data_IF_127298689707
#
_entry.id   IF_127298689707
#
_cell.length_a   1.000
_cell.length_b   1.000
_cell.length_c   1.000
_cell.angle_alpha   90.00
_cell.angle_beta   90.00
_cell.angle_gamma   90.00
#
_symmetry.space_group_name_H-M   'P 1'
#
loop_
_entity.id
_entity.type
_entity.pdbx_description
1 polymer ?
#
# COMPACT_ATOMS: atom_id res chain seq x y z
N UNK A 1 5.00 -22.12 19.84
CA UNK A 1 4.50 -21.66 18.12
C UNK A 1 3.83 -20.04 18.83
N UNK A 2 4.58 -19.55 17.48
CA UNK A 2 3.66 -17.96 17.81
C UNK A 2 1.75 -18.23 17.48
N UNK A 3 1.44 -17.51 17.62
CA UNK A 3 -0.11 -17.53 17.68
C UNK A 3 -0.11 -16.35 16.62
N UNK A 4 -1.54 -17.19 15.26
CA UNK A 4 -1.81 -15.88 14.46
C UNK A 4 -3.13 -15.94 14.30
N UNK A 5 -3.88 -14.84 13.62
CA UNK A 5 -5.12 -14.04 13.50
C UNK A 5 -5.08 -13.86 11.93
N UNK A 6 -6.01 -14.47 11.45
CA UNK A 6 -6.42 -13.91 10.00
C UNK A 6 -8.14 -12.98 10.65
N UNK A 7 -7.83 -12.04 10.02
CA UNK A 7 -9.32 -11.25 10.22
C UNK A 7 -10.58 -11.56 9.45
N UNK A 8 -11.34 -11.43 10.19
CA UNK A 8 -12.49 -11.95 9.20
C UNK A 8 -13.68 -10.36 9.14
N UNK A 9 -15.20 -10.71 8.87
CA UNK A 9 -15.99 -10.23 9.47
C UNK A 9 -16.63 -10.29 10.40
N UNK A 10 -16.27 -11.15 10.87
CA UNK A 10 -16.81 -11.68 12.58
C UNK A 10 -15.69 -11.08 13.49
N UNK A 11 -14.36 -10.90 13.27
CA UNK A 11 -13.61 -10.68 14.24
C UNK A 11 -12.79 -8.42 14.26
N UNK A 12 -13.14 -8.44 12.46
CA UNK A 12 -12.39 -7.14 12.28
C UNK A 12 -12.76 -5.97 13.54
N UNK A 13 -13.84 -5.85 13.86
CA UNK A 13 -14.27 -4.76 14.55
C UNK A 13 -13.87 -4.63 16.26
N UNK A 14 -13.66 -6.17 16.74
CA UNK A 14 -12.90 -6.25 18.07
C UNK A 14 -11.20 -5.75 17.69
N UNK A 15 -10.90 -6.97 17.09
CA UNK A 15 -9.05 -6.88 16.70
C UNK A 15 -8.44 -5.43 16.22
N UNK A 16 -7.55 -5.28 16.88
CA UNK A 16 -6.68 -4.22 15.84
C UNK A 16 -5.38 -4.55 14.49
N UNK A 17 -5.70 -3.42 13.54
CA UNK A 17 -5.02 -3.79 12.37
C UNK A 17 -3.69 -3.51 12.45
N UNK A 18 -3.08 -3.40 13.54
CA UNK A 18 -1.44 -3.23 13.95
C UNK A 18 -0.95 -2.04 13.35
N UNK A 19 -1.38 -0.73 12.59
CA UNK A 19 -1.28 0.00 12.66
C UNK A 19 -2.33 0.93 13.17
N UNK A 20 -0.96 2.01 13.74
CA UNK A 20 -1.70 3.33 14.08
C UNK A 20 -2.33 3.09 15.54
N UNK A 21 -1.56 2.08 16.45
CA UNK A 21 -2.48 1.14 17.73
C UNK A 21 -1.90 2.37 18.60
N UNK A 22 -3.20 2.78 19.27
CA UNK A 22 -3.18 3.89 20.56
C UNK A 22 -2.57 4.92 20.13
N UNK A 23 -2.76 5.41 19.07
CA UNK A 23 -3.04 6.89 18.53
C UNK A 23 -3.92 7.31 18.07
N UNK A 24 -4.82 8.02 19.00
CA UNK A 24 -6.22 8.72 19.07
C UNK A 24 -6.24 9.80 17.36
N UNK A 25 -5.14 10.41 17.04
CA UNK A 25 -5.76 11.22 16.21
C UNK A 25 -5.98 10.46 14.64
N UNK A 26 -5.05 9.72 14.60
CA UNK A 26 -5.50 8.56 13.76
C UNK A 26 -6.60 7.76 13.81
N UNK A 27 -7.76 7.69 14.83
CA UNK A 27 -8.96 6.58 14.53
C UNK A 27 -9.64 6.51 13.69
N UNK A 28 -9.83 7.98 12.96
CA UNK A 28 -10.65 8.05 12.14
C UNK A 28 -9.93 7.00 10.89
N UNK A 29 -9.11 7.31 10.56
CA UNK A 29 -8.23 6.49 9.26
C UNK A 29 -8.28 4.87 9.75
N UNK A 30 -8.30 4.32 10.90
CA UNK A 30 -8.38 2.95 11.53
C UNK A 30 -9.73 2.30 11.04
N UNK A 31 -10.88 3.43 11.73
CA UNK A 31 -11.86 2.75 11.33
C UNK A 31 -12.43 3.07 9.65
N UNK A 32 -11.68 3.58 9.16
CA UNK A 32 -12.05 3.95 7.35
C UNK A 32 -11.23 2.95 7.00
N UNK A 33 -10.16 2.59 7.30
CA UNK A 33 -9.18 1.32 6.65
C UNK A 33 -9.70 -0.18 6.69
N UNK A 34 -10.82 -0.23 8.58
CA UNK A 34 -11.39 -1.54 8.61
C UNK A 34 -12.58 -1.45 7.64
N UNK A 35 -13.30 -0.38 7.76
CA UNK A 35 -14.20 -0.78 6.34
C UNK A 35 -13.94 -1.18 5.13
N UNK A 36 -13.19 -0.54 4.28
CA UNK A 36 -12.43 -0.54 3.76
C UNK A 36 -11.85 -2.54 3.00
N UNK A 37 -11.31 -2.91 4.36
CA UNK A 37 -11.14 -4.53 4.37
C UNK A 37 -12.09 -5.05 4.51
N UNK A 38 -13.35 -4.61 5.41
CA UNK A 38 -14.77 -5.63 5.48
C UNK A 38 -15.20 -5.71 4.07
N UNK A 39 -15.13 -4.92 3.14
CA UNK A 39 -15.44 -4.69 1.82
C UNK A 39 -14.50 -5.28 0.85
N UNK A 40 -13.47 -5.27 1.04
CA UNK A 40 -12.53 -6.39 0.41
C UNK A 40 -12.56 -7.84 0.69
N UNK A 41 -13.07 -8.26 2.05
CA UNK A 41 -13.21 -9.46 2.38
C UNK A 41 -13.57 -10.52 1.11
N UNK A 42 -15.04 -9.84 0.23
CA UNK A 42 -15.34 -11.09 -0.60
C UNK A 42 -14.64 -10.94 -1.57
N UNK A 43 -13.58 -10.22 -2.05
CA UNK A 43 -13.07 -10.20 -2.97
C UNK A 43 -11.51 -11.13 -2.67
N UNK A 44 -11.49 -11.64 -1.50
CA UNK A 44 -10.78 -12.32 -1.20
C UNK A 44 -8.93 -11.75 -0.20
N UNK A 45 -9.50 -10.61 -0.13
CA UNK A 45 -8.73 -9.78 0.89
C UNK A 45 -8.02 -10.76 2.31
N UNK A 46 -7.29 -10.55 2.18
CA UNK A 46 -6.43 -11.48 3.74
C UNK A 46 -5.74 -10.37 4.75
N UNK A 47 -5.68 -10.04 5.59
CA UNK A 47 -5.52 -9.40 6.90
C UNK A 47 -4.87 -10.51 8.06
N UNK A 48 -3.13 -11.11 7.67
CA UNK A 48 -3.05 -11.84 9.27
C UNK A 48 -2.03 -11.17 9.67
N UNK A 49 -2.38 -11.44 10.85
CA UNK A 49 -1.58 -10.20 12.09
C UNK A 49 -0.66 -11.57 12.78
N UNK A 50 -0.03 -11.52 13.85
CA UNK A 50 0.34 -11.88 14.97
C UNK A 50 -0.62 -11.60 16.04
N UNK A 51 -0.82 -12.35 16.97
CA UNK A 51 -1.66 -12.42 18.14
C UNK A 51 -0.94 -11.95 19.44
N UNK A 52 -0.63 -10.38 19.01
CA UNK A 52 0.27 -10.06 20.46
C UNK A 52 -0.45 -7.93 19.85
N UNK A 53 -0.22 -7.61 20.84
CA UNK A 53 -0.22 -5.92 20.46
C UNK A 53 0.94 -5.48 19.56
N UNK A 54 0.85 -5.21 18.51
CA UNK A 54 2.24 -4.60 17.55
C UNK A 54 1.68 -4.71 16.53
N UNK A 55 2.94 -4.04 15.33
CA UNK A 55 3.08 -3.96 13.80
C UNK A 55 3.57 -5.12 13.47
N UNK A 56 2.56 -5.63 13.34
CA UNK A 56 3.30 -7.19 13.20
C UNK A 56 1.99 -8.03 11.97
N UNK A 57 2.11 -8.04 10.77
CA UNK A 57 1.40 -8.46 9.97
C UNK A 57 1.55 -8.55 8.55
N UNK A 58 0.68 -9.40 7.94
CA UNK A 58 1.20 -9.36 6.05
C UNK A 58 -0.55 -8.78 5.54
N UNK A 59 -0.51 -8.41 4.45
CA UNK A 59 -1.82 -7.59 3.50
C UNK A 59 -1.75 -8.18 2.35
N UNK A 60 -2.25 -8.68 1.99
CA UNK A 60 -2.81 -9.26 0.20
C UNK A 60 -3.96 -9.60 -0.23
N UNK A 61 -4.24 -9.62 -1.45
CA UNK A 61 -5.58 -10.22 -1.98
C UNK A 61 -4.91 -10.57 -3.65
N UNK A 62 -6.00 -10.99 -4.24
CA UNK A 62 -6.25 -11.60 -5.82
C UNK A 62 -5.51 -9.96 -6.70
N UNK A 63 -4.50 -10.27 -7.34
CA UNK A 63 -4.23 -8.97 -8.28
C UNK A 63 -5.38 -8.24 -9.12
N UNK A 64 -6.19 -9.24 -9.51
CA UNK A 64 -7.45 -8.49 -10.18
C UNK A 64 -8.41 -7.92 -9.92
N UNK A 65 -8.29 -7.73 -8.13
CA UNK A 65 -9.13 -6.78 -7.14
C UNK A 65 -8.03 -5.85 -6.41
N UNK A 66 -7.13 -6.33 -6.47
CA UNK A 66 -6.29 -5.50 -5.85
C UNK A 66 -6.03 -3.76 -6.24
N UNK A 67 -6.55 -2.45 -5.33
CA UNK A 67 -6.82 -1.37 -5.91
C UNK A 67 -4.92 -0.83 -5.94
N UNK A 68 -4.73 -1.20 -7.05
CA UNK A 68 -2.95 -0.89 -7.44
C UNK A 68 -3.04 -0.53 -8.90
N UNK A 69 -2.31 -0.06 -9.90
CA UNK A 69 -2.30 0.43 -11.23
C UNK A 69 -1.55 -0.79 -11.67
N UNK A 70 -1.59 -2.32 -10.73
CA UNK A 70 -0.96 -3.16 -12.28
C UNK A 70 -1.95 -4.27 -12.71
N UNK A 71 -1.65 -4.83 -13.20
CA UNK A 71 -2.52 -5.61 -14.37
C UNK A 71 -1.76 -6.83 -14.47
N UNK A 72 -2.52 -8.23 -14.00
CA UNK A 72 -1.54 -9.15 -13.96
C UNK A 72 -2.98 -10.43 -13.83
N UNK A 73 -2.79 -11.39 -14.17
CA UNK A 73 -3.58 -12.76 -13.56
C UNK A 73 -3.24 -13.45 -12.65
N UNK A 74 -3.86 -14.08 -11.92
CA UNK A 74 -3.41 -15.43 -11.17
C UNK A 74 -2.51 -15.08 -10.04
N UNK A 75 -2.43 -13.79 -9.96
CA UNK A 75 -1.50 -13.47 -8.26
C UNK A 75 -2.24 -13.05 -7.61
N UNK A 76 -0.95 -13.32 -6.36
CA UNK A 76 -1.91 -12.79 -5.37
C UNK A 76 -0.66 -10.75 -5.17
N UNK A 77 -1.51 -10.05 -4.48
CA UNK A 77 -0.36 -8.55 -4.57
C UNK A 77 0.08 -8.48 -3.08
N UNK A 78 0.44 -8.65 -2.38
CA UNK A 78 1.28 -8.00 -0.89
C UNK A 78 1.07 -6.64 -1.21
N UNK A 79 -0.11 -5.93 -0.34
CA UNK A 79 0.21 -4.56 0.37
C UNK A 79 1.14 -3.99 0.80
N UNK A 80 1.45 -5.04 2.13
CA UNK A 80 1.60 -4.42 3.19
C UNK A 80 2.74 -5.58 3.59
N UNK A 81 3.63 -5.72 4.53
CA UNK A 81 4.52 -6.50 5.61
C UNK A 81 5.47 -5.78 6.30
N UNK A 82 4.76 -5.69 7.48
CA UNK A 82 5.25 -5.23 8.47
C UNK A 82 5.82 -6.05 9.90
N UNK A 83 7.16 -5.89 10.33
CA UNK A 83 7.32 -5.92 12.18
C UNK A 83 7.82 -5.21 12.24
N UNK A 84 8.07 -4.48 13.37
CA UNK A 84 8.52 -3.63 14.22
C UNK A 84 8.44 -3.75 15.48
N UNK A 85 9.35 -3.06 15.89
CA UNK A 85 9.97 -2.80 17.45
C UNK A 85 10.35 -4.36 18.32
N UNK A 86 10.12 -4.74 19.21
CA UNK A 86 11.12 -6.09 19.56
C UNK A 86 10.57 -6.77 19.27
N UNK A 87 9.68 -7.29 18.00
CA UNK A 87 9.17 -8.42 17.31
C UNK A 87 10.33 -8.61 15.84
N UNK A 88 11.32 -7.37 15.86
CA UNK A 88 12.29 -7.50 14.74
C UNK A 88 13.04 -8.39 14.90
N UNK A 89 13.98 -9.17 14.07
CA UNK A 89 14.76 -10.46 14.34
C UNK A 89 14.80 -11.64 14.26
N UNK A 90 13.50 -12.09 14.76
CA UNK A 90 12.60 -13.12 15.44
C UNK A 90 12.23 -14.32 14.27
N UNK A 91 12.50 -13.41 13.33
CA UNK A 91 11.85 -15.14 11.90
C UNK A 91 10.66 -14.36 11.51
N UNK A 92 9.93 -13.49 12.53
CA UNK A 92 8.18 -13.11 12.17
C UNK A 92 7.73 -12.61 10.76
N UNK A 93 8.57 -11.81 10.01
CA UNK A 93 8.42 -11.23 8.99
C UNK A 93 8.50 -12.89 7.77
N UNK A 94 9.41 -13.57 7.98
CA UNK A 94 9.78 -14.74 6.92
C UNK A 94 8.36 -15.51 7.78
N UNK A 95 7.75 -15.95 8.36
CA UNK A 95 6.84 -16.88 9.09
C UNK A 95 5.44 -16.26 8.20
N UNK A 96 5.22 -14.92 8.42
CA UNK A 96 3.94 -14.65 7.86
C UNK A 96 4.28 -14.47 6.21
N UNK A 97 5.50 -14.22 5.90
CA UNK A 97 5.62 -14.48 3.89
C UNK A 97 5.59 -15.47 3.49
N UNK A 98 5.95 -16.35 4.16
CA UNK A 98 6.09 -17.96 3.81
C UNK A 98 4.24 -18.71 4.10
N UNK A 99 4.07 -18.24 5.14
CA UNK A 99 2.34 -18.26 4.98
C UNK A 99 1.27 -17.65 3.96
N UNK A 100 1.66 -16.36 2.94
CA UNK A 100 0.91 -15.59 2.23
C UNK A 100 1.63 -16.68 0.80
N UNK A 101 2.77 -17.26 0.98
CA UNK A 101 3.51 -18.29 -0.28
C UNK A 101 2.49 -19.68 -0.17
N UNK A 102 2.24 -19.92 0.85
CA UNK A 102 1.49 -21.12 0.99
C UNK A 102 0.40 -20.86 0.58
N UNK A 103 -0.33 -19.80 0.78
CA UNK A 103 -1.86 -19.95 1.08
C UNK A 103 -2.21 -19.44 -0.73
N UNK A 104 -1.04 -18.93 -1.41
CA UNK A 104 -1.57 -18.49 -2.78
C UNK A 104 -1.11 -19.58 -3.79
N UNK A 105 0.10 -20.68 -3.04
CA UNK A 105 -0.19 -22.33 -3.76
C UNK A 105 -1.46 -22.73 -3.29
N UNK A 106 -1.82 -23.07 -2.07
CA UNK A 106 -3.09 -23.47 -2.26
C UNK A 106 -4.42 -23.07 -2.81
N UNK A 107 -4.46 -21.93 -3.07
CA UNK A 107 -5.09 -21.58 -4.16
C UNK A 107 -4.65 -21.46 -5.86
N UNK A 108 -4.22 -22.16 -5.91
CA UNK A 108 -3.18 -22.49 -7.34
C UNK A 108 -2.78 -21.24 -7.87
N UNK A 109 -2.84 -20.40 -7.14
CA UNK A 109 -1.96 -18.95 -8.35
C UNK A 109 -0.77 -18.86 -8.63
N UNK A 110 -0.91 -18.24 -9.73
CA UNK A 110 0.83 -18.88 -10.56
C UNK A 110 1.68 -18.18 -9.91
N UNK A 111 1.47 -17.44 -9.29
CA UNK A 111 2.37 -16.13 -8.27
C UNK A 111 2.27 -15.34 -7.08
N UNK A 112 2.70 -14.72 -6.61
CA UNK A 112 2.92 -13.82 -5.49
C UNK A 112 3.73 -12.80 -5.92
N UNK A 113 3.28 -11.03 -5.94
CA UNK A 113 3.53 -9.83 -6.01
C UNK A 113 3.64 -8.79 -5.23
N UNK A 114 4.67 -7.89 -5.23
CA UNK A 114 4.55 -6.86 -4.56
C UNK A 114 5.64 -5.74 -4.86
N UNK A 115 5.10 -4.66 -4.74
CA UNK A 115 5.67 -3.01 -5.17
C UNK A 115 6.67 -2.99 -3.97
N UNK A 116 7.84 -2.77 -4.55
CA UNK A 116 9.01 -2.36 -3.97
C UNK A 116 9.93 -0.90 -4.41
N UNK A 117 11.13 -0.71 -4.05
CA UNK A 117 12.09 0.51 -4.76
C UNK A 117 13.84 0.09 -4.54
N UNK A 118 14.01 0.74 -5.94
CA UNK A 118 15.74 0.43 -5.83
C UNK A 118 16.64 0.80 -4.58
N UNK A 119 15.64 1.99 -3.88
CA UNK A 119 16.35 2.68 -3.23
C UNK A 119 15.22 2.92 -1.96
N UNK A 120 15.55 2.22 -0.74
CA UNK A 120 14.38 1.99 0.71
C UNK A 120 13.83 3.49 0.63
N UNK A 121 12.25 3.41 0.86
CA UNK A 121 11.52 4.16 0.47
C UNK A 121 10.24 4.00 1.47
N UNK A 122 10.03 4.92 1.93
CA UNK A 122 8.88 4.94 3.19
C UNK A 122 7.10 4.15 2.53
N UNK A 123 7.13 3.57 3.18
CA UNK A 123 5.46 2.52 3.00
C UNK A 123 5.93 1.51 2.07
N UNK A 124 6.94 1.19 1.45
CA UNK A 124 7.29 -0.27 0.84
C UNK A 124 8.12 -0.93 1.39
N UNK A 125 8.08 -2.13 1.12
CA UNK A 125 8.68 -3.74 1.81
C UNK A 125 10.48 -3.34 0.98
N UNK A 126 11.32 -3.84 1.92
CA UNK A 126 12.71 -4.11 1.61
C UNK A 126 12.96 -4.86 0.38
N UNK A 127 13.68 -4.20 -0.79
CA UNK A 127 14.07 -5.39 -2.10
C UNK A 127 14.97 -6.72 -1.11
N UNK A 128 15.63 -6.66 -0.93
CA UNK A 128 16.70 -7.52 -0.23
C UNK A 128 15.75 -8.96 0.48
N UNK A 129 15.13 -8.10 1.07
CA UNK A 129 14.63 -8.97 2.07
C UNK A 129 13.39 -10.20 1.20
N UNK A 130 12.92 -9.39 0.12
CA UNK A 130 11.99 -10.00 -1.29
C UNK A 130 12.87 -10.99 -2.20
N UNK A 131 13.88 -10.93 -2.27
CA UNK A 131 14.63 -11.13 -2.97
C UNK A 131 15.73 -12.55 -2.60
N UNK A 132 15.29 -12.53 -1.08
CA UNK A 132 16.17 -13.85 -0.21
C UNK A 132 14.89 -14.93 -0.36
N UNK A 133 13.95 -14.85 -0.89
CA UNK A 133 12.69 -15.06 -1.09
C UNK A 133 12.62 -15.48 -2.29
N UNK A 134 13.56 -15.53 -3.17
CA UNK A 134 13.48 -15.76 -4.61
C UNK A 134 12.51 -14.88 -5.36
N UNK A 135 11.70 -14.06 -5.21
CA UNK A 135 11.25 -12.64 -6.00
C UNK A 135 11.99 -12.34 -7.04
N UNK A 136 11.93 -11.98 -7.90
CA UNK A 136 12.65 -11.08 -8.97
C UNK A 136 12.08 -10.22 -9.88
N UNK A 137 12.65 -9.14 -9.84
CA UNK A 137 11.94 -7.88 -10.74
C UNK A 137 11.17 -8.52 -12.02
N UNK A 138 9.99 -7.80 -12.00
CA UNK A 138 9.26 -8.16 -13.35
C UNK A 138 9.19 -7.56 -14.12
N UNK A 139 9.03 -5.92 -13.82
CA UNK A 139 8.79 -4.65 -13.76
C UNK A 139 9.29 -3.61 -13.86
N UNK A 140 9.47 -2.93 -14.18
CA UNK A 140 9.84 -1.36 -13.61
C UNK A 140 9.67 0.17 -13.85
N UNK A 141 9.22 1.10 -13.12
CA UNK A 141 9.06 2.36 -13.20
C UNK A 141 9.99 3.39 -12.91
N UNK A 142 10.83 3.87 -13.46
CA UNK A 142 12.07 4.87 -12.63
C UNK A 142 12.81 3.90 -11.50
N UNK A 143 12.54 4.47 -10.35
CA UNK A 143 13.10 4.01 -9.46
C UNK A 143 12.16 2.75 -8.13
N UNK A 144 11.06 2.39 -8.87
CA UNK A 144 10.13 1.46 -8.66
C UNK A 144 9.79 0.46 -9.49
N UNK A 145 9.90 -1.07 -8.54
CA UNK A 145 9.97 -2.36 -8.84
C UNK A 145 8.76 -2.80 -9.15
N UNK A 146 8.17 -3.93 -9.67
CA UNK A 146 7.32 -4.82 -8.53
C UNK A 146 8.27 -5.91 -9.13
N UNK A 147 8.02 -6.25 -8.10
CA UNK A 147 8.89 -7.59 -7.97
C UNK A 147 7.48 -9.18 -7.64
N UNK A 148 8.03 -10.30 -8.13
CA UNK A 148 7.03 -11.17 -8.49
C UNK A 148 8.19 -12.42 -7.81
N UNK A 149 7.39 -13.52 -7.51
CA UNK A 149 7.56 -15.29 -7.19
C UNK A 149 7.38 -15.90 -8.02
N UNK A 150 7.29 -16.58 -8.83
CA UNK A 150 6.60 -17.00 -10.18
C UNK A 150 6.52 -18.79 -9.27
N UNK A 151 5.05 -19.30 -9.71
CA UNK A 151 5.16 -20.91 -9.35
C UNK A 151 4.98 -21.66 -10.20
N UNK A 152 4.61 -21.03 -11.80
CA UNK A 152 4.32 -21.71 -13.02
C UNK A 152 5.38 -20.65 -14.20
N UNK A 153 4.77 -20.93 -15.39
CA UNK A 153 5.48 -20.04 -16.47
C UNK A 153 4.83 -19.41 -17.01
N UNK A 154 3.21 -19.07 -16.71
CA UNK A 154 2.35 -17.98 -16.83
C UNK A 154 3.31 -16.42 -17.19
N UNK A 155 2.86 -15.65 -17.77
CA UNK A 155 2.95 -14.09 -17.77
C UNK A 155 2.64 -13.53 -16.22
N UNK A 156 4.14 -12.70 -16.44
CA UNK A 156 4.60 -11.74 -14.91
C UNK A 156 3.02 -11.06 -14.96
N UNK A 157 2.82 -10.23 -13.74
CA UNK A 157 2.51 -9.19 -13.50
C UNK A 157 3.25 -8.18 -14.16
N UNK A 158 2.35 -6.73 -14.45
CA UNK A 158 3.50 -5.27 -15.17
C UNK A 158 2.16 -4.08 -14.61
N UNK A 159 3.03 -3.09 -14.69
CA UNK A 159 2.55 -1.82 -14.24
C UNK A 159 1.60 -1.47 -15.08
N UNK A 160 0.20 -1.20 -15.51
CA UNK A 160 -0.32 -0.29 -15.94
C UNK A 160 -0.02 0.73 -16.99
N UNK A 161 -0.42 1.17 -18.33
CA UNK A 161 -0.24 1.80 -19.38
C UNK A 161 -0.20 3.18 -18.67
N UNK A 162 -1.36 3.67 -17.87
CA UNK A 162 -1.78 4.56 -17.11
C UNK A 162 -1.02 4.88 -16.07
N UNK A 163 0.05 3.96 -15.35
CA UNK A 163 0.47 4.59 -14.51
C UNK A 163 2.26 4.92 -15.03
N UNK A 164 2.19 4.39 -16.37
CA UNK A 164 3.86 4.81 -16.78
C UNK A 164 3.81 6.21 -17.33
N UNK A 165 2.57 6.78 -17.09
CA UNK A 165 2.06 8.11 -17.79
C UNK A 165 2.97 9.25 -16.61
N UNK A 166 2.64 9.20 -15.27
CA UNK A 166 3.39 9.62 -14.39
C UNK A 166 2.90 11.04 -14.23
N UNK A 167 1.74 11.30 -14.87
CA UNK A 167 1.21 13.04 -15.31
C UNK A 167 -0.03 13.06 -15.24
N UNK A 168 -0.83 14.52 -15.18
CA UNK A 168 -2.20 14.66 -15.22
C UNK A 168 -2.36 15.91 -15.48
N UNK A 169 -3.38 16.46 -15.58
CA UNK A 169 -3.55 17.57 -16.10
C UNK A 169 -3.67 18.89 -15.38
N UNK A 170 -3.95 18.43 -14.56
CA UNK A 170 -4.26 19.64 -13.23
C UNK A 170 -2.46 20.28 -12.91
N UNK A 171 -2.47 21.24 -12.70
CA UNK A 171 -1.53 22.56 -12.17
C UNK A 171 -1.21 22.81 -11.26
N UNK A 172 -2.45 22.68 -10.23
CA UNK A 172 -2.30 22.73 -8.85
C UNK A 172 -1.56 21.48 -8.12
N UNK A 173 -1.10 21.71 -7.00
CA UNK A 173 -0.65 20.77 -5.94
C UNK A 173 -2.15 19.88 -6.04
N UNK A 174 -1.72 18.68 -6.93
CA UNK A 174 -2.43 17.67 -6.12
C UNK A 174 -2.22 16.05 -5.66
N UNK A 175 -3.03 15.65 -4.93
CA UNK A 175 -2.61 14.49 -4.28
C UNK A 175 -3.53 13.50 -4.41
N UNK A 176 -3.51 12.02 -4.73
CA UNK A 176 -4.14 10.71 -4.67
C UNK A 176 -3.75 10.32 -3.77
N UNK A 177 -5.57 9.88 -2.89
CA UNK A 177 -4.70 8.72 -1.46
C UNK A 177 -6.19 7.61 -1.97
N UNK A 178 -5.95 6.82 -0.57
CA UNK A 178 -6.80 5.82 -0.63
C UNK A 178 -6.90 5.65 0.71
N UNK A 179 -7.79 4.74 1.15
CA UNK A 179 -8.16 4.68 2.91
C UNK A 179 -7.49 3.14 2.83
N UNK A 180 -6.66 2.52 2.25
CA UNK A 180 -5.94 1.67 2.55
C UNK A 180 -4.65 1.64 3.96
N UNK A 181 -4.40 2.81 3.71
CA UNK A 181 -3.20 3.26 5.16
C UNK A 181 -3.98 4.27 5.76
N UNK A 182 -4.59 3.85 7.07
CA UNK A 182 -4.80 4.64 8.47
C UNK A 182 -4.07 6.18 8.59
N UNK A 183 -2.99 6.22 8.27
CA UNK A 183 -2.22 7.23 8.21
C UNK A 183 -3.01 8.17 7.48
N UNK A 184 -3.37 7.89 6.35
CA UNK A 184 -3.93 9.21 4.95
C UNK A 184 -4.81 9.90 5.56
N UNK A 185 -5.94 9.76 6.46
CA UNK A 185 -7.20 10.31 6.64
C UNK A 185 -6.78 11.30 7.28
N UNK A 186 -5.88 11.35 8.49
CA UNK A 186 -5.22 12.20 9.28
C UNK A 186 -4.61 13.35 8.28
N UNK A 187 -3.58 13.07 7.28
CA UNK A 187 -2.87 13.80 6.67
C UNK A 187 -4.19 14.65 6.18
N UNK A 188 -4.95 14.25 5.26
CA UNK A 188 -5.57 14.69 4.18
C UNK A 188 -6.21 15.48 4.84
N UNK A 189 -6.72 15.70 6.22
CA UNK A 189 -7.27 16.68 7.00
C UNK A 189 -6.42 18.06 7.33
N UNK A 190 -5.49 17.78 7.74
CA UNK A 190 -4.61 18.73 8.14
C UNK A 190 -3.72 18.87 7.15
N UNK A 191 -4.07 18.81 6.00
CA UNK A 191 -3.08 19.55 4.52
C UNK A 191 -4.62 20.40 3.97
N UNK A 192 -5.54 19.54 4.05
CA UNK A 192 -6.90 20.65 4.20
C UNK A 192 -6.74 21.84 4.62
N UNK A 193 -6.36 21.84 5.70
CA UNK A 193 -6.56 22.99 6.84
C UNK A 193 -5.84 24.10 6.38
N UNK A 194 -4.23 23.22 6.36
CA UNK A 194 -2.78 23.75 6.01
C UNK A 194 -3.40 25.09 4.78
N UNK A 195 -3.55 24.33 3.41
CA UNK A 195 -3.67 24.89 2.30
C UNK A 195 -4.57 25.81 2.36
N UNK A 196 -6.28 25.91 2.96
CA UNK A 196 -6.54 26.85 3.08
C UNK A 196 -6.25 28.31 3.69
N UNK A 197 -5.47 27.41 5.26
CA UNK A 197 -5.06 28.83 5.90
C UNK A 197 -3.73 29.60 5.52
N UNK A 198 -3.49 28.49 4.35
CA UNK A 198 -2.28 29.58 3.18
C UNK A 198 -2.36 30.08 1.78
N UNK A 199 -3.79 29.81 1.62
CA UNK A 199 -4.41 30.20 0.42
C UNK A 199 -3.61 29.25 -0.54
N UNK A 200 -3.15 28.08 -0.51
CA UNK A 200 -2.34 26.96 -1.65
C UNK A 200 -3.67 26.47 -2.08
N UNK A 201 -3.42 26.36 -3.48
CA UNK A 201 -4.62 25.55 -4.47
C UNK A 201 -3.64 24.31 -4.05
N UNK A 202 -4.81 23.26 -3.43
CA UNK A 202 -4.38 21.67 -2.97
C UNK A 202 -5.76 20.94 -3.52
N UNK A 203 -5.47 19.90 -4.23
CA UNK A 203 -6.53 19.13 -4.97
C UNK A 203 -6.12 17.92 -3.96
N UNK A 204 -7.29 17.15 -3.99
CA UNK A 204 -7.55 15.77 -3.22
C UNK A 204 -8.39 15.23 -4.17
N UNK A 205 -7.67 13.99 -4.96
CA UNK A 205 -8.48 12.75 -5.58
C UNK A 205 -8.29 11.87 -4.58
N UNK A 206 -9.41 11.12 -4.29
CA UNK A 206 -9.52 10.00 -3.72
C UNK A 206 -10.03 8.91 -4.44
N UNK A 207 -9.20 7.57 -4.61
CA UNK A 207 -9.18 6.52 -5.26
C UNK A 207 -10.36 5.79 -4.54
N UNK A 208 -11.19 5.38 -5.01
CA UNK A 208 -12.75 4.67 -3.92
C UNK A 208 -13.21 3.54 -4.71
N UNK A 209 -12.65 3.34 -6.26
CA UNK A 209 -13.06 2.22 -7.05
C UNK A 209 -11.90 1.56 -7.27
N UNK A 210 -11.91 -0.27 -7.46
CA UNK A 210 -11.52 -0.35 -8.40
C UNK A 210 -10.87 0.17 -9.75
N UNK A 211 -11.52 0.59 -10.66
CA UNK A 211 -11.56 1.27 -11.93
C UNK A 211 -10.47 2.12 -11.42
N UNK A 212 -10.84 3.02 -10.56
CA UNK A 212 -9.63 4.00 -10.27
C UNK A 212 -8.43 3.53 -10.03
N UNK A 213 -8.09 2.60 -9.36
CA UNK A 213 -7.14 2.24 -8.49
C UNK A 213 -5.99 1.87 -9.60
N UNK A 214 -7.05 0.68 -10.98
CA UNK A 214 -6.10 0.43 -11.79
C UNK A 214 -6.11 1.02 -12.79
N UNK A 215 -6.17 2.29 -13.32
CA UNK A 215 -6.12 3.29 -14.02
C UNK A 215 -5.36 4.44 -13.43
N UNK A 216 -5.04 4.59 -12.49
CA UNK A 216 -4.46 5.75 -11.96
C UNK A 216 -3.09 6.10 -12.23
N UNK A 217 -2.75 7.30 -12.49
CA UNK A 217 -1.80 8.05 -13.63
C UNK A 217 -0.44 7.72 -12.46
N UNK A 218 0.19 7.04 -11.78
CA UNK A 218 1.50 6.77 -11.46
C UNK A 218 1.30 5.62 -10.55
N UNK A 219 2.44 5.54 -10.08
CA UNK A 219 2.55 4.27 -9.13
C UNK A 219 1.60 4.72 -8.00
N UNK A 220 0.87 3.82 -7.55
CA UNK A 220 0.18 4.50 -6.19
C UNK A 220 0.27 3.23 -5.13
N UNK A 221 0.20 2.78 -3.92
CA UNK A 221 0.06 2.16 -2.93
C UNK A 221 -0.87 2.91 -1.93
N UNK A 222 -0.91 4.03 -1.56
CA UNK A 222 -1.56 4.76 -0.81
C UNK A 222 -2.02 6.30 -1.17
N UNK A 223 -0.63 6.71 -1.43
CA UNK A 223 -0.48 8.34 -1.65
C UNK A 223 -0.20 8.31 -2.95
N UNK A 224 -0.03 9.84 -4.09
CA UNK A 224 0.42 10.19 -4.48
C UNK A 224 0.49 11.98 -5.23
N UNK A 225 2.00 12.56 -4.63
CA UNK A 225 2.21 13.79 -4.94
C UNK A 225 2.18 14.23 -6.27
N UNK A 226 1.19 15.41 -7.14
CA UNK A 226 1.85 15.94 -8.25
C UNK A 226 1.65 17.00 -7.70
N UNK A 227 2.68 18.01 -9.17
CA UNK A 227 2.25 19.44 -8.76
C UNK A 227 3.04 19.80 -10.38
N UNK A 228 2.43 20.48 -11.11
CA UNK A 228 2.26 21.52 -11.97
C UNK A 228 2.13 20.13 -13.76
N UNK A 229 0.73 19.11 -12.58
CA UNK A 229 0.88 17.91 -13.49
C UNK A 229 1.77 16.68 -13.78
N UNK A 230 3.10 17.10 -12.86
CA UNK A 230 4.00 16.17 -12.96
C UNK A 230 3.88 15.17 -11.22
N UNK A 231 4.65 14.42 -11.18
CA UNK A 231 4.70 13.19 -10.65
C UNK A 231 5.64 13.25 -9.57
N UNK A 232 5.89 13.54 -8.60
CA UNK A 232 6.68 14.25 -7.55
C UNK A 232 6.73 12.99 -6.32
N UNK A 233 6.34 12.05 -6.13
CA UNK A 233 6.42 10.88 -5.09
C UNK A 233 5.52 10.65 -4.78
N UNK A 234 5.54 9.12 -3.97
CA UNK A 234 4.09 8.40 -3.65
C UNK A 234 4.40 8.25 -1.73
N UNK A 235 4.90 9.21 -1.25
CA UNK A 235 4.84 9.11 -0.14
C UNK A 235 4.19 10.34 0.59
N UNK A 236 3.21 10.04 1.76
CA UNK A 236 2.55 10.53 2.87
C UNK A 236 2.94 11.85 2.97
N UNK A 237 2.38 13.11 2.56
CA UNK A 237 2.96 14.22 3.12
C UNK A 237 1.97 14.70 4.53
N UNK A 238 3.11 14.99 5.86
CA UNK A 238 2.29 15.72 6.74
C UNK A 238 3.04 17.82 6.36
N UNK A 239 2.00 18.34 7.38
CA UNK A 239 1.93 19.73 7.37
C UNK A 239 3.14 20.46 6.91
N UNK A 240 4.25 19.74 7.72
CA UNK A 240 5.84 20.16 7.19
C UNK A 240 6.40 20.10 6.22
N UNK A 241 6.47 18.78 5.90
CA UNK A 241 6.80 18.37 4.59
C UNK A 241 6.46 18.71 3.23
N UNK A 242 5.15 19.27 3.36
CA UNK A 242 4.16 20.18 2.76
C UNK A 242 4.89 21.23 1.98
N UNK A 243 4.69 21.96 3.55
CA UNK A 243 5.61 23.62 3.22
C UNK A 243 6.46 23.14 2.46
N UNK A 244 7.76 22.18 3.27
CA UNK A 244 9.14 22.27 2.23
C UNK A 244 8.61 22.30 0.87
N UNK A 245 8.26 21.50 0.40
CA UNK A 245 7.80 21.40 -1.06
C UNK A 245 7.29 21.92 -1.87
N UNK A 246 6.11 23.03 -1.22
CA UNK A 246 5.58 24.24 -1.56
C UNK A 246 6.85 25.60 -1.84
N UNK A 247 7.58 25.34 -0.84
CA UNK A 247 8.81 26.54 -1.03
C UNK A 247 9.44 26.08 -2.00
N UNK A 248 9.95 24.53 -2.35
CA UNK A 248 10.64 24.36 -3.37
C UNK A 248 10.41 24.57 -4.27
N UNK A 249 9.35 24.54 -4.89
CA UNK A 249 8.26 24.52 -6.31
C UNK A 249 8.16 25.98 -6.90
N UNK A 250 8.12 26.99 -5.61
CA UNK A 250 8.06 28.61 -5.92
C UNK A 250 9.37 29.10 -6.08
#
# INVERSE_FOLDING_TARGET
MNEYINLDEKNINEEHICCAIGDPKHQAGVDKKKEWIKNKFKDGHVFRKLNARGKIFIEYEPIETAWVPINGKNYEYIYCLWVAGSFKGKGIARELLEYAIKDAKDKKMSGICTLVAQKKKPFLGEKKFFEHFGFKVVDSIKDYELMALQFDDKDTPKFSDSARNMKIDDKDFTIYYTNECPYVEYEVNELSEYAKKKDIKLKFVKIDSLEKAKNAPCIINNWANFYNGEFISNTILNANAFEKLVKWKN
#
